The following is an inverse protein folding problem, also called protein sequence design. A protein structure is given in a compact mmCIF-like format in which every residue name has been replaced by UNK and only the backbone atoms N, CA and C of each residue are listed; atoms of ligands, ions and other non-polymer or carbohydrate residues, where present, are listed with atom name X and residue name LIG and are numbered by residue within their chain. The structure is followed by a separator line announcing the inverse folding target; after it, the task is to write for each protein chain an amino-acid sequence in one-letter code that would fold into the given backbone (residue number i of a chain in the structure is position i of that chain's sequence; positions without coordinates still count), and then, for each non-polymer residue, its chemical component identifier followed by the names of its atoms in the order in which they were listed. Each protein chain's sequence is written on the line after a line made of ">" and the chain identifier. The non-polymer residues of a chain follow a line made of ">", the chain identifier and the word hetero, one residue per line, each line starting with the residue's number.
data_IF_165053346212
#
_entry.id   IF_165053346212
#
_cell.length_a   1.000
_cell.length_b   1.000
_cell.length_c   1.000
_cell.angle_alpha   90.00
_cell.angle_beta   90.00
_cell.angle_gamma   90.00
#
_symmetry.space_group_name_H-M   'P 1'
#
loop_
_entity.id
_entity.type
_entity.pdbx_description
1 polymer ?
#
# COMPACT_ATOMS: atom_id res chain seq x y z
N UNK A 1 -26.22 5.66 -7.69
CA UNK A 1 -24.72 5.38 -8.27
C UNK A 1 -23.62 5.66 -7.15
N UNK A 2 -22.76 4.92 -6.57
CA UNK A 2 -22.03 4.96 -5.86
C UNK A 2 -20.68 5.55 -6.23
N UNK A 3 -20.49 6.88 -5.60
CA UNK A 3 -19.15 7.82 -5.87
C UNK A 3 -18.08 6.87 -5.26
N UNK A 4 -17.13 6.98 -6.02
CA UNK A 4 -15.58 6.24 -6.10
C UNK A 4 -14.70 7.82 -4.94
N UNK A 5 -14.36 7.11 -3.86
CA UNK A 5 -13.44 8.38 -2.83
C UNK A 5 -12.35 7.57 -3.50
N UNK A 6 -11.48 8.40 -3.61
CA UNK A 6 -9.98 8.55 -3.72
C UNK A 6 -9.20 9.45 -2.43
N UNK A 7 -7.99 8.40 -2.13
CA UNK A 7 -7.08 8.77 -1.41
C UNK A 7 -6.37 9.68 -1.41
N UNK A 8 -6.12 10.56 -2.22
CA UNK A 8 -5.33 11.81 -2.67
C UNK A 8 -3.68 11.38 -3.03
N UNK A 9 -3.55 10.02 -3.02
CA UNK A 9 -2.43 9.08 -2.61
C UNK A 9 -2.42 8.76 -4.72
N UNK A 10 -1.28 9.02 -5.50
CA UNK A 10 -1.18 8.02 -6.71
C UNK A 10 -0.34 7.17 -6.51
N UNK A 11 0.00 6.45 -7.34
CA UNK A 11 0.84 5.04 -7.72
C UNK A 11 2.20 5.59 -8.22
N UNK A 12 2.91 5.09 -8.81
CA UNK A 12 4.02 4.93 -9.68
C UNK A 12 3.14 5.50 -11.00
N UNK A 13 2.30 5.16 -11.03
CA UNK A 13 1.76 5.77 -12.70
C UNK A 13 1.71 6.79 -13.25
N UNK A 14 0.50 7.08 -11.47
CA UNK A 14 0.11 8.60 -11.55
C UNK A 14 -1.03 8.58 -11.32
N UNK A 15 -1.54 6.89 -11.26
CA UNK A 15 -3.25 7.04 -11.21
C UNK A 15 -3.73 7.35 -9.49
N UNK A 16 -4.73 7.66 -9.36
CA UNK A 16 -5.38 7.75 -7.82
C UNK A 16 -5.69 6.93 -7.61
N UNK A 17 -5.44 6.54 -5.79
CA UNK A 17 -6.15 5.20 -5.68
C UNK A 17 -6.88 5.40 -4.68
N UNK A 18 -8.13 4.72 -5.22
CA UNK A 18 -8.98 4.48 -4.72
C UNK A 18 -9.37 4.04 -3.22
N UNK A 19 -10.04 4.35 -1.82
CA UNK A 19 -10.12 3.32 -1.00
C UNK A 19 -10.37 2.44 -1.22
N UNK A 20 -9.80 1.35 -0.56
CA UNK A 20 -10.17 -0.32 -0.68
C UNK A 20 -9.84 -0.79 -1.35
N UNK A 21 -9.12 0.05 -2.83
CA UNK A 21 -8.71 -0.66 -3.88
C UNK A 21 -7.12 -1.41 -3.49
N UNK A 22 -6.79 -3.02 -4.01
CA UNK A 22 -5.94 -3.40 -3.98
C UNK A 22 -4.87 -2.76 -4.92
N UNK A 23 -3.46 -2.52 -4.19
CA UNK A 23 -2.50 -2.63 -4.39
C UNK A 23 -0.95 -2.95 -4.42
N UNK A 24 -0.09 -3.30 -5.52
CA UNK A 24 1.32 -3.57 -5.02
C UNK A 24 1.78 -2.96 -3.93
N UNK A 25 2.24 -3.12 -2.84
CA UNK A 25 3.52 -2.04 -1.84
C UNK A 25 5.08 -2.48 -2.26
N UNK A 26 5.52 -1.93 -2.28
CA UNK A 26 7.40 -2.40 -2.40
C UNK A 26 7.84 -1.79 -1.40
N UNK A 27 8.13 -2.78 -0.22
CA UNK A 27 8.73 -2.58 1.00
C UNK A 27 10.03 -3.36 0.80
N UNK A 28 10.56 -2.05 1.33
CA UNK A 28 11.96 -2.39 1.50
C UNK A 28 12.83 -3.06 3.16
N UNK A 29 13.14 -3.65 3.36
CA UNK A 29 14.01 -4.38 4.40
C UNK A 29 15.01 -4.72 3.94
N UNK A 30 15.58 -4.60 5.44
CA UNK A 30 16.89 -5.30 5.06
C UNK A 30 17.17 -6.42 5.29
N UNK A 31 18.06 -7.17 4.88
CA UNK A 31 18.60 -8.71 4.66
C UNK A 31 20.00 -8.88 4.94
N UNK A 32 20.38 -9.82 4.90
CA UNK A 32 22.17 -10.34 4.94
C UNK A 32 22.58 -9.97 4.29
N UNK A 33 22.00 -9.46 3.07
CA UNK A 33 23.01 -9.14 1.39
C UNK A 33 22.86 -8.03 1.20
N UNK A 34 21.91 -6.91 2.34
CA UNK A 34 21.61 -5.87 1.97
C UNK A 34 20.30 -4.95 1.66
N UNK A 35 19.59 -4.18 1.18
CA UNK A 35 18.12 -4.11 1.04
C UNK A 35 17.81 -5.17 -0.04
N UNK A 36 16.45 -5.81 0.43
CA UNK A 36 15.49 -6.82 0.00
C UNK A 36 14.06 -6.56 -0.35
N UNK A 37 14.14 -6.22 -1.53
CA UNK A 37 12.17 -5.43 -2.10
C UNK A 37 11.61 -6.87 -1.92
N UNK A 38 10.60 -6.51 -1.13
CA UNK A 38 9.17 -7.21 -0.96
C UNK A 38 7.94 -6.42 -1.62
N UNK A 39 7.56 -7.36 -2.40
CA UNK A 39 5.77 -7.20 -2.56
C UNK A 39 5.00 -7.91 -1.53
N UNK A 40 4.44 -6.86 -0.82
CA UNK A 40 2.86 -7.08 -0.23
C UNK A 40 1.73 -6.62 -1.35
N UNK A 41 0.70 -6.96 -0.72
CA UNK A 41 -0.81 -6.03 -0.98
C UNK A 41 -1.67 -5.58 0.18
N UNK A 42 -1.53 -4.47 -0.49
CA UNK A 42 -2.34 -3.27 0.97
C UNK A 42 -3.45 -2.76 0.17
N UNK A 43 -4.24 -2.18 0.74
CA UNK A 43 -5.46 -1.44 0.06
C UNK A 43 -5.15 -0.20 1.38
N UNK A 44 -5.76 1.35 0.80
CA UNK A 44 -5.63 2.63 1.56
C UNK A 44 -7.30 2.30 2.17
N UNK A 45 -6.91 3.00 3.27
CA UNK A 45 -8.05 3.04 4.21
C UNK A 45 -8.16 4.00 4.96
N UNK A 46 -9.66 4.66 4.71
CA UNK A 46 -9.95 6.25 5.75
C UNK A 46 -10.26 5.84 7.13
N UNK A 47 -9.79 6.59 7.96
CA UNK A 47 -9.74 6.41 9.24
C UNK A 47 -9.48 8.03 10.14
N UNK A 48 -10.67 7.78 10.80
CA UNK A 48 -11.19 9.60 11.75
C UNK A 48 -9.56 9.99 12.01
N UNK A 49 -8.28 9.19 12.62
CA UNK A 49 -7.34 9.70 12.59
C UNK A 49 -6.19 10.07 11.40
N UNK A 50 -6.81 9.95 10.31
CA UNK A 50 -5.89 9.88 8.94
C UNK A 50 -6.01 8.26 8.43
N UNK A 51 -5.51 8.22 6.98
CA UNK A 51 -5.81 7.16 6.07
C UNK A 51 -4.20 5.98 6.64
N UNK A 52 -4.87 4.84 6.47
CA UNK A 52 -3.68 3.87 6.81
C UNK A 52 -3.78 3.44 5.93
N UNK A 53 -2.59 2.41 5.78
CA UNK A 53 -2.67 0.90 4.89
C UNK A 53 -2.99 -0.23 5.49
N UNK A 54 -3.50 -0.81 4.59
CA UNK A 54 -4.30 -2.40 5.25
C UNK A 54 -3.51 -3.36 4.55
N UNK A 55 -2.45 -3.87 5.46
CA UNK A 55 -1.59 -4.87 4.14
C UNK A 55 -2.58 -6.29 3.96
N UNK A 56 -2.91 -6.97 3.25
CA UNK A 56 -3.36 -8.32 3.51
C UNK A 56 -3.08 -9.37 2.48
N UNK A 57 -1.81 -9.61 2.03
CA UNK A 57 -1.33 -10.09 1.47
C UNK A 57 -0.02 -9.86 1.84
N UNK A 58 1.37 -11.67 2.48
CA UNK A 58 2.86 -10.82 2.50
C UNK A 58 3.51 -11.25 1.37
N UNK A 59 4.71 -11.18 1.17
CA UNK A 59 5.71 -11.15 0.21
C UNK A 59 5.90 -12.58 -0.33
N UNK A 60 4.71 -13.43 -0.22
CA UNK A 60 4.76 -14.90 -0.33
C UNK A 60 3.27 -15.03 -1.01
N UNK A 61 2.56 -13.90 -0.69
CA UNK A 61 0.86 -14.32 -1.45
C UNK A 61 0.10 -14.64 -0.39
N UNK A 62 0.46 -15.36 0.71
CA UNK A 62 -0.35 -15.51 1.60
C UNK A 62 -1.06 -14.60 2.85
N UNK A 63 -2.31 -14.75 3.13
CA UNK A 63 -3.03 -13.83 4.14
C UNK A 63 -2.53 -13.65 5.00
N UNK A 64 -2.93 -11.78 5.35
CA UNK A 64 -1.96 -11.62 6.57
C UNK A 64 -2.91 -10.44 6.86
N UNK A 65 -3.24 -9.50 7.86
CA UNK A 65 -3.55 -8.11 8.26
C UNK A 65 -2.79 -7.71 9.60
N UNK A 66 -2.35 -6.55 8.71
CA UNK A 66 -1.78 -5.78 9.77
C UNK A 66 -2.09 -3.82 9.17
N UNK A 67 -1.79 -3.23 9.61
CA UNK A 67 -2.10 -1.75 9.79
C UNK A 67 -0.72 -0.66 9.71
N UNK A 68 -0.90 0.06 9.06
CA UNK A 68 0.34 1.36 9.61
C UNK A 68 -0.61 2.69 9.08
N UNK A 69 -0.52 3.35 9.78
CA UNK A 69 -0.65 4.79 9.01
C UNK A 69 0.46 5.31 7.89
N UNK A 70 -0.43 6.02 7.20
CA UNK A 70 0.74 6.57 5.82
C UNK A 70 1.79 7.30 6.11
N UNK A 71 1.87 7.91 7.28
CA UNK A 71 2.74 8.92 8.10
C UNK A 71 4.00 8.05 8.74
N UNK A 72 3.64 6.52 9.24
CA UNK A 72 4.34 6.04 10.15
C UNK A 72 5.57 5.09 9.17
N UNK A 73 5.00 5.20 7.93
CA UNK A 73 5.68 4.26 6.68
C UNK A 73 6.65 5.49 6.08
N UNK A 74 7.88 4.93 5.51
CA UNK A 74 8.53 5.47 4.70
C UNK A 74 8.38 4.87 3.40
N UNK A 75 7.59 5.57 2.84
CA UNK A 75 7.05 5.22 1.11
C UNK A 75 6.95 6.45 0.25
N UNK A 76 7.16 5.94 -0.78
CA UNK A 76 6.70 7.14 -1.87
C UNK A 76 6.15 6.32 -2.83
N UNK A 77 5.40 7.14 -4.30
CA UNK A 77 4.76 6.87 -5.10
C UNK A 77 5.44 5.80 -5.82
N UNK A 78 6.70 5.55 -5.81
CA UNK A 78 7.20 4.76 -6.49
C UNK A 78 7.29 3.21 -6.08
N UNK A 79 7.20 3.65 -4.84
CA UNK A 79 6.82 2.32 -3.89
C UNK A 79 5.05 1.15 -4.34
N UNK A 80 4.12 2.23 -5.35
CA UNK A 80 2.63 1.85 -5.15
C UNK A 80 2.48 1.39 -6.56
N UNK A 81 1.87 0.42 -6.76
CA UNK A 81 1.11 0.10 -7.86
C UNK A 81 -0.26 -0.77 -7.82
N UNK A 82 -1.57 0.09 -8.64
CA UNK A 82 -2.82 -0.36 -8.81
C UNK A 82 -2.58 -1.91 -9.45
N UNK A 83 -2.87 -2.77 -8.16
CA UNK A 83 -3.63 -4.12 -9.57
C UNK A 83 -4.85 -3.66 -9.74
N UNK A 84 -4.67 -4.48 -11.58
CA UNK A 84 -5.76 -4.61 -12.39
C UNK A 84 -6.06 -5.63 -12.61
#
# INVERSE_FOLDING_TARGET
>A
MKKIEYSGVCDMNGELIPYGAPLDFTWWAMGMGGEVELHLVAKIRKRKSGDIFEFIKDDRGRDCHFTHRLTSLNWCSDDLELLK
#
